data_IF_902424128559
#
_entry.id   IF_902424128559
#
_cell.length_a   1.000
_cell.length_b   1.000
_cell.length_c   1.000
_cell.angle_alpha   90.00
_cell.angle_beta   90.00
_cell.angle_gamma   90.00
#
_symmetry.space_group_name_H-M   'P 1'
#
loop_
_entity.id
_entity.type
_entity.pdbx_description
1 polymer ?
#
# COMPACT_ATOMS: atom_id res chain seq x y z
N UNK A 1 36.88 -1.51 -17.55
CA UNK A 1 35.79 -1.85 -16.82
C UNK A 1 34.51 -1.14 -16.88
N UNK A 2 34.58 0.36 -16.70
CA UNK A 2 33.05 1.27 -16.48
C UNK A 2 32.57 1.21 -18.11
N UNK A 3 33.30 1.20 -19.23
CA UNK A 3 32.95 0.94 -20.62
C UNK A 3 32.65 -0.56 -21.14
N UNK A 4 33.02 -1.74 -20.58
CA UNK A 4 32.62 -2.90 -20.68
C UNK A 4 30.62 -3.12 -20.04
N UNK A 5 30.85 -2.32 -18.69
CA UNK A 5 29.20 -2.10 -18.19
C UNK A 5 28.21 -1.63 -19.01
N UNK A 6 28.94 -0.69 -19.66
CA UNK A 6 27.87 0.08 -20.64
C UNK A 6 27.49 -0.16 -21.56
N UNK A 7 28.56 -1.09 -22.74
CA UNK A 7 28.30 -1.42 -23.73
C UNK A 7 27.15 -2.73 -23.27
N UNK A 8 27.74 -3.82 -21.91
CA UNK A 8 26.94 -4.68 -21.53
C UNK A 8 25.40 -4.55 -21.47
N UNK A 9 25.11 -2.96 -20.18
CA UNK A 9 23.81 -2.43 -20.73
C UNK A 9 23.10 -2.43 -22.09
N UNK A 10 23.73 -1.52 -22.71
CA UNK A 10 23.30 -1.43 -23.81
C UNK A 10 22.91 -2.66 -25.27
N UNK A 11 23.63 -3.94 -24.71
CA UNK A 11 23.33 -4.84 -25.38
C UNK A 11 22.28 -6.01 -24.85
N UNK A 12 22.17 -5.60 -23.42
CA UNK A 12 20.46 -6.18 -23.01
C UNK A 12 19.33 -6.00 -23.12
N UNK A 13 19.22 -4.07 -23.29
CA UNK A 13 18.29 -3.36 -23.76
C UNK A 13 18.02 -3.78 -25.10
N UNK A 14 19.12 -3.77 -25.75
CA UNK A 14 18.41 -3.81 -27.34
C UNK A 14 18.10 -5.36 -27.29
N UNK A 15 18.76 -5.64 -26.99
CA UNK A 15 18.05 -7.51 -26.97
C UNK A 15 17.09 -7.86 -26.21
N UNK A 16 16.19 -6.63 -25.39
CA UNK A 16 14.98 -6.61 -24.56
C UNK A 16 13.89 -5.82 -24.96
N UNK A 17 13.25 -6.01 -25.68
CA UNK A 17 12.26 -4.74 -26.10
C UNK A 17 11.62 -4.10 -24.64
N UNK A 18 11.15 -5.20 -23.39
CA UNK A 18 10.56 -4.45 -22.64
C UNK A 18 11.38 -3.34 -21.40
N UNK A 19 12.99 -3.99 -22.22
CA UNK A 19 13.54 -2.72 -21.10
C UNK A 19 14.15 -1.29 -21.93
N UNK A 20 13.61 -1.13 -23.20
CA UNK A 20 13.82 0.27 -24.34
C UNK A 20 13.77 1.19 -22.83
N UNK A 21 14.84 2.28 -22.38
CA UNK A 21 14.89 2.87 -22.13
C UNK A 21 14.93 2.93 -20.07
N UNK A 22 14.98 2.13 -19.83
CA UNK A 22 15.25 1.53 -18.26
C UNK A 22 16.77 1.35 -18.25
N UNK A 23 17.53 1.02 -18.82
CA UNK A 23 18.65 0.83 -18.19
C UNK A 23 19.68 2.11 -18.93
N UNK A 24 20.79 2.54 -17.65
CA UNK A 24 21.70 3.69 -17.99
C UNK A 24 22.37 3.78 -19.46
N UNK A 25 22.42 4.81 -20.14
CA UNK A 25 23.15 4.85 -21.17
C UNK A 25 24.22 5.66 -20.75
N UNK A 26 25.83 4.82 -21.16
CA UNK A 26 26.88 5.73 -21.04
C UNK A 26 27.35 6.26 -19.62
N UNK A 27 26.54 5.29 -18.80
CA UNK A 27 26.73 6.18 -17.32
C UNK A 27 28.06 6.03 -16.38
N UNK A 28 28.65 4.49 -16.40
CA UNK A 28 29.41 4.01 -15.51
C UNK A 28 30.93 4.66 -15.98
N UNK A 29 30.95 5.22 -17.51
CA UNK A 29 31.86 5.75 -18.12
C UNK A 29 32.12 7.47 -17.83
N UNK A 30 30.62 8.14 -17.42
CA UNK A 30 31.16 9.08 -17.11
C UNK A 30 31.18 9.47 -15.36
N UNK A 31 30.56 8.64 -14.78
CA UNK A 31 31.03 8.94 -13.16
C UNK A 31 32.53 8.94 -12.49
N UNK A 32 33.66 8.33 -12.94
CA UNK A 32 34.56 8.71 -12.87
C UNK A 32 34.54 7.60 -11.61
N UNK A 33 34.11 6.39 -11.37
CA UNK A 33 33.93 5.54 -10.52
C UNK A 33 35.41 4.94 -10.31
N UNK A 34 36.49 4.90 -8.77
CA UNK A 34 37.15 3.88 -9.26
C UNK A 34 37.06 2.46 -9.38
N UNK A 35 37.86 2.22 -10.21
CA UNK A 35 37.83 1.08 -11.15
C UNK A 35 38.16 -0.24 -10.24
N UNK A 36 38.95 -0.27 -9.03
CA UNK A 36 38.83 -1.00 -7.76
C UNK A 36 37.73 -1.70 -7.25
N UNK A 37 37.12 -0.24 -6.43
CA UNK A 37 36.06 -0.48 -5.89
C UNK A 37 34.88 -1.32 -7.00
N UNK A 38 35.04 -1.02 -8.48
CA UNK A 38 34.07 -1.07 -9.82
C UNK A 38 34.10 -2.58 -9.42
N UNK A 39 35.49 -2.79 -10.08
CA UNK A 39 35.56 -4.27 -9.71
C UNK A 39 35.49 -5.56 -8.77
N UNK A 40 35.48 -4.58 -7.31
CA UNK A 40 35.52 -5.36 -6.17
C UNK A 40 33.81 -5.80 -6.36
N UNK A 41 32.74 -4.59 -6.38
CA UNK A 41 31.07 -4.88 -6.62
C UNK A 41 31.31 -5.32 -7.20
N UNK A 42 31.50 -5.65 -9.04
CA UNK A 42 31.67 -6.93 -9.53
C UNK A 42 31.80 -8.49 -9.14
N UNK A 43 32.58 -8.81 -8.17
CA UNK A 43 32.91 -9.89 -7.52
C UNK A 43 32.12 -10.24 -6.76
N UNK A 44 31.48 -9.29 -5.99
CA UNK A 44 30.81 -9.18 -5.05
C UNK A 44 29.06 -10.00 -5.24
N UNK A 45 28.90 -8.87 -6.33
CA UNK A 45 27.46 -9.55 -7.36
C UNK A 45 28.01 -10.87 -7.93
N UNK A 46 28.85 -11.35 -8.44
CA UNK A 46 29.12 -12.85 -8.90
C UNK A 46 29.14 -13.85 -7.80
N UNK A 47 29.48 -13.49 -6.54
CA UNK A 47 29.37 -14.87 -5.62
C UNK A 47 28.26 -15.30 -5.14
N UNK A 48 26.74 -14.21 -5.64
CA UNK A 48 25.85 -14.37 -5.45
C UNK A 48 24.93 -15.78 -6.51
N UNK A 49 24.85 -16.56 -5.92
CA UNK A 49 24.08 -17.97 -6.76
C UNK A 49 22.86 -17.49 -7.06
N UNK A 50 22.67 -17.56 -8.59
CA UNK A 50 21.66 -17.06 -9.07
C UNK A 50 21.09 -18.49 -9.62
N UNK A 51 21.28 -20.06 -9.57
CA UNK A 51 20.95 -20.62 -10.41
C UNK A 51 19.58 -21.34 -9.95
N UNK A 52 18.95 -21.27 -8.58
CA UNK A 52 17.85 -21.44 -8.11
C UNK A 52 16.73 -20.79 -8.67
N UNK A 53 16.20 -20.96 -9.78
CA UNK A 53 15.82 -20.14 -10.39
C UNK A 53 14.32 -20.83 -9.56
N UNK A 54 13.95 -21.21 -8.83
CA UNK A 54 12.68 -21.42 -7.85
C UNK A 54 12.18 -20.38 -7.20
N UNK A 55 13.53 -20.34 -6.32
CA UNK A 55 13.33 -19.36 -5.47
C UNK A 55 13.29 -17.66 -5.60
N UNK A 56 13.44 -17.05 -6.64
CA UNK A 56 13.35 -16.07 -7.12
C UNK A 56 14.53 -15.23 -6.97
N UNK A 57 16.09 -15.91 -6.72
CA UNK A 57 17.06 -15.14 -6.10
C UNK A 57 17.04 -13.58 -6.49
N UNK A 58 17.26 -13.39 -7.86
CA UNK A 58 17.42 -12.09 -8.36
C UNK A 58 16.46 -10.70 -8.20
N UNK A 59 15.23 -11.69 -7.95
CA UNK A 59 13.98 -10.34 -7.67
C UNK A 59 14.33 -10.09 -6.11
N UNK A 60 14.89 -11.49 -5.35
CA UNK A 60 14.80 -10.96 -3.84
C UNK A 60 15.78 -10.40 -3.21
N UNK A 61 17.10 -10.12 -4.15
CA UNK A 61 18.44 -9.13 -4.24
C UNK A 61 17.85 -7.87 -4.91
N UNK A 62 17.11 -7.95 -6.23
CA UNK A 62 16.61 -6.74 -6.34
C UNK A 62 15.76 -5.81 -5.47
N UNK A 63 14.76 -6.57 -4.54
CA UNK A 63 13.74 -6.26 -3.41
C UNK A 63 14.56 -5.74 -2.69
N UNK A 64 16.07 -6.66 -1.87
CA UNK A 64 16.62 -6.19 -0.74
C UNK A 64 17.53 -4.62 -0.95
N UNK A 65 17.68 -4.49 -2.57
CA UNK A 65 18.67 -2.79 -2.80
C UNK A 65 17.55 -2.00 -2.79
N UNK A 66 15.95 -2.47 -3.27
CA UNK A 66 15.07 -1.03 -3.35
C UNK A 66 14.83 -0.76 -2.18
N UNK A 67 14.76 -1.62 -0.89
CA UNK A 67 14.39 -1.38 0.16
C UNK A 67 15.53 -0.46 0.76
N UNK A 68 16.92 -0.93 0.44
CA UNK A 68 17.58 -0.21 1.32
C UNK A 68 18.29 1.07 0.83
N UNK A 69 17.78 1.09 -0.80
CA UNK A 69 17.69 2.58 -1.20
C UNK A 69 16.82 3.56 -0.55
N UNK A 70 15.28 3.07 -0.52
CA UNK A 70 14.03 3.74 0.15
C UNK A 70 14.37 4.17 1.04
N UNK A 71 15.48 3.38 2.05
CA UNK A 71 15.77 3.91 3.27
C UNK A 71 16.38 4.71 3.34
N UNK A 72 17.37 4.44 2.27
CA UNK A 72 18.42 5.42 1.95
C UNK A 72 18.16 7.33 1.90
N UNK A 73 17.41 7.30 0.97
CA UNK A 73 16.40 8.65 0.17
C UNK A 73 15.01 8.95 1.18
N UNK A 74 14.81 8.27 2.31
CA UNK A 74 13.22 7.95 2.73
C UNK A 74 13.44 9.17 3.83
N UNK A 75 14.55 9.83 4.05
CA UNK A 75 14.43 10.96 4.79
C UNK A 75 13.84 12.59 4.17
N UNK A 76 13.77 12.07 3.10
CA UNK A 76 13.12 13.26 2.01
C UNK A 76 11.51 12.84 1.74
N UNK A 77 11.24 12.03 1.44
CA UNK A 77 9.91 11.18 0.65
C UNK A 77 9.75 9.72 0.50
N UNK A 78 9.23 9.37 1.41
CA UNK A 78 9.25 7.47 1.19
C UNK A 78 8.15 7.55 0.59
N UNK A 79 8.04 7.83 -0.87
CA UNK A 79 6.70 7.73 -1.45
C UNK A 79 6.93 6.35 -2.31
N UNK A 80 8.05 5.59 -2.57
CA UNK A 80 8.62 4.53 -3.47
C UNK A 80 8.46 3.04 -2.74
N UNK A 81 7.60 2.68 -1.76
CA UNK A 81 8.04 1.23 -1.48
C UNK A 81 6.81 1.42 -0.38
N UNK A 82 5.80 0.57 -0.73
CA UNK A 82 4.66 0.00 0.15
C UNK A 82 5.31 -1.67 0.62
N UNK A 83 4.88 -1.80 1.87
CA UNK A 83 5.47 -3.52 2.45
C UNK A 83 4.87 -4.21 1.91
N UNK A 84 5.34 -5.26 2.26
CA UNK A 84 4.62 -7.07 1.14
C UNK A 84 3.83 -7.12 2.06
N UNK A 85 3.57 -6.88 3.16
CA UNK A 85 2.70 -7.55 3.91
C UNK A 85 1.13 -7.05 3.66
N UNK A 86 1.32 -5.63 3.61
CA UNK A 86 0.13 -4.77 3.18
C UNK A 86 -0.46 -4.73 1.67
N UNK A 87 0.87 -5.10 0.60
CA UNK A 87 0.37 -5.89 -1.08
C UNK A 87 -0.39 -7.17 -1.02
N UNK A 88 0.69 -8.23 -0.07
CA UNK A 88 -0.33 -9.20 -0.15
C UNK A 88 -1.81 -9.19 0.13
N UNK A 89 -1.84 -8.57 1.43
CA UNK A 89 -3.38 -8.03 1.95
C UNK A 89 -4.39 -7.81 1.05
N UNK A 90 -3.86 -6.83 0.69
CA UNK A 90 -4.83 -6.08 -0.67
C UNK A 90 -4.98 -7.13 -1.60
N UNK A 91 -3.60 -7.95 -2.42
CA UNK A 91 -3.90 -9.07 -3.29
C UNK A 91 -4.93 -9.88 -2.60
N UNK A 92 -4.78 -10.80 -1.72
CA UNK A 92 -5.45 -11.30 -1.17
C UNK A 92 -7.24 -11.07 -1.29
N UNK A 93 -7.47 -9.78 -0.60
CA UNK A 93 -9.14 -9.17 -0.60
C UNK A 93 -9.51 -9.23 -1.96
N UNK A 94 -8.63 -9.14 -2.42
CA UNK A 94 -9.74 -8.37 -4.39
C UNK A 94 -8.85 -10.07 -4.77
N UNK A 95 -8.10 -10.33 -4.88
CA UNK A 95 -7.99 -11.84 -5.65
C UNK A 95 -7.77 -11.69 -7.17
N UNK A 96 -6.91 -11.10 -7.55
CA UNK A 96 -7.06 -10.32 -9.13
C UNK A 96 -6.57 -11.49 -10.19
N UNK A 97 -7.19 -12.81 -9.91
CA UNK A 97 -6.80 -13.77 -11.13
C UNK A 97 -6.79 -13.52 -12.61
N UNK A 98 -7.61 -12.99 -12.97
CA UNK A 98 -7.76 -12.68 -14.57
C UNK A 98 -8.48 -11.19 -15.08
N UNK A 99 -8.18 -10.61 -16.08
CA UNK A 99 -8.58 -9.00 -16.06
C UNK A 99 -7.60 -7.79 -15.98
N UNK A 100 -7.55 -6.66 -15.73
CA UNK A 100 -6.88 -5.85 -15.88
C UNK A 100 -6.69 -5.62 -14.71
N UNK A 101 -5.18 -5.12 -14.56
CA UNK A 101 -4.89 -4.27 -13.09
C UNK A 101 -4.04 -3.62 -13.36
N UNK A 102 -4.36 -2.40 -12.69
CA UNK A 102 -4.09 -0.85 -12.77
C UNK A 102 -3.62 -0.39 -11.47
N UNK A 103 -2.07 0.56 -11.68
CA UNK A 103 -1.73 0.95 -10.52
C UNK A 103 -1.39 2.85 -11.41
N UNK A 104 -2.38 3.54 -11.19
CA UNK A 104 -1.58 5.04 -11.04
C UNK A 104 -0.90 5.75 -11.00
N UNK A 105 -0.04 5.16 -9.74
CA UNK A 105 0.88 5.71 -8.99
C UNK A 105 2.10 4.40 -8.59
N UNK A 106 2.87 3.41 -9.77
CA UNK A 106 2.95 2.28 -9.51
C UNK A 106 4.53 2.10 -8.73
N UNK A 107 5.05 3.15 -8.60
CA UNK A 107 6.37 3.06 -7.91
C UNK A 107 7.67 2.49 -8.78
N UNK A 108 8.09 1.49 -7.89
CA UNK A 108 9.01 0.43 -8.49
C UNK A 108 8.36 -0.97 -8.97
N UNK A 109 6.84 -0.72 -9.20
CA UNK A 109 6.31 -1.98 -9.42
C UNK A 109 5.68 -3.34 -8.54
N UNK A 110 6.39 -2.71 -7.45
CA UNK A 110 5.67 -3.94 -5.92
C UNK A 110 4.35 -4.52 -6.07
N UNK A 111 3.25 -3.62 -6.21
CA UNK A 111 2.01 -3.81 -6.39
C UNK A 111 2.27 -5.05 -7.29
N UNK A 112 2.21 -5.16 -8.75
CA UNK A 112 2.04 -5.84 -10.16
C UNK A 112 3.15 -7.54 -9.44
N UNK A 113 4.28 -7.43 -8.39
CA UNK A 113 5.05 -8.38 -8.43
C UNK A 113 4.42 -9.05 -7.29
N UNK A 114 3.73 -8.56 -6.55
CA UNK A 114 3.14 -9.45 -5.43
C UNK A 114 1.57 -10.03 -5.69
N UNK A 115 0.60 -9.26 -6.60
CA UNK A 115 0.26 -9.41 -7.20
C UNK A 115 0.17 -11.07 -8.33
N UNK A 116 1.34 -10.78 -8.99
CA UNK A 116 1.65 -12.20 -9.79
C UNK A 116 2.21 -12.93 -8.89
N UNK A 117 2.67 -13.06 -7.80
CA UNK A 117 2.69 -14.13 -7.17
C UNK A 117 1.86 -14.77 -5.96
N UNK A 118 0.71 -13.89 -6.16
CA UNK A 118 -0.71 -14.47 -5.27
C UNK A 118 -1.19 -15.20 -6.38
N UNK A 119 -1.37 -14.55 -7.67
CA UNK A 119 -2.15 -15.77 -8.80
C UNK A 119 -1.27 -17.15 -8.77
N UNK A 120 0.23 -17.09 -9.10
CA UNK A 120 1.05 -18.28 -8.82
C UNK A 120 0.78 -19.43 -8.08
N UNK A 121 0.70 -18.73 -6.95
CA UNK A 121 0.69 -19.48 -5.50
C UNK A 121 -0.83 -19.78 -5.16
N UNK A 122 -1.64 -19.70 -5.92
CA UNK A 122 -3.07 -19.91 -5.99
C UNK A 122 -3.33 -20.32 -7.31
N UNK A 123 -2.31 -21.31 -7.59
CA UNK A 123 -2.43 -22.19 -8.89
C UNK A 123 -3.27 -21.33 -10.11
N UNK A 124 -3.11 -20.18 -10.03
CA UNK A 124 -3.69 -19.69 -11.08
C UNK A 124 -2.59 -18.98 -12.72
N UNK A 125 -3.75 -18.68 -13.60
CA UNK A 125 -2.96 -18.81 -14.98
C UNK A 125 -2.45 -16.81 -15.00
N UNK A 126 -1.22 -16.45 -14.93
CA UNK A 126 -0.68 -14.93 -14.50
C UNK A 126 -0.64 -14.24 -16.20
N UNK A 127 -0.94 -15.30 -17.39
CA UNK A 127 -1.39 -14.75 -18.64
C UNK A 127 -2.25 -14.01 -18.72
N UNK A 128 -3.77 -14.46 -18.05
CA UNK A 128 -4.99 -13.73 -17.89
C UNK A 128 -4.94 -12.93 -17.12
N UNK A 129 -3.53 -12.00 -16.97
CA UNK A 129 -3.67 -10.73 -16.10
C UNK A 129 -3.21 -9.72 -17.11
N UNK A 130 -3.54 -8.89 -17.48
CA UNK A 130 -2.78 -7.58 -18.28
C UNK A 130 -2.53 -6.15 -17.28
N UNK A 131 -1.41 -6.05 -16.95
CA UNK A 131 -0.80 -5.30 -16.10
C UNK A 131 -0.55 -4.19 -16.70
N UNK A 132 -1.01 -3.04 -16.58
CA UNK A 132 -0.86 -1.52 -16.50
C UNK A 132 -0.45 0.01 -15.62
N UNK A 133 -0.02 0.73 -15.90
CA UNK A 133 0.88 1.44 -14.88
C UNK A 133 1.31 2.56 -15.35
N UNK A 134 1.46 3.56 -14.37
CA UNK A 134 1.62 4.83 -14.55
C UNK A 134 2.63 5.41 -13.49
N UNK A 135 4.14 6.13 -13.69
CA UNK A 135 4.98 6.69 -12.31
C UNK A 135 5.15 7.68 -13.25
N UNK A 136 5.07 9.07 -12.38
CA UNK A 136 5.53 10.14 -12.33
C UNK A 136 7.00 10.69 -12.32
N UNK A 137 7.70 9.74 -11.69
CA UNK A 137 9.32 9.85 -11.23
C UNK A 137 10.30 8.58 -12.19
N UNK A 138 10.75 9.42 -13.43
CA UNK A 138 11.79 9.09 -14.63
C UNK A 138 12.70 7.57 -13.85
N UNK A 139 13.45 8.62 -12.84
CA UNK A 139 14.18 7.02 -11.80
C UNK A 139 13.30 5.75 -11.72
N UNK A 140 12.50 5.95 -11.12
CA UNK A 140 11.30 4.94 -10.36
C UNK A 140 10.21 4.03 -11.36
N UNK A 141 10.08 4.83 -12.69
CA UNK A 141 10.00 4.28 -13.90
C UNK A 141 11.04 3.15 -14.34
N UNK A 142 11.66 3.76 -14.45
CA UNK A 142 13.12 2.35 -15.24
C UNK A 142 13.17 1.58 -13.80
N UNK A 143 13.23 2.04 -12.76
CA UNK A 143 13.31 0.79 -11.70
C UNK A 143 11.98 0.07 -12.00
N UNK A 144 10.99 0.53 -12.18
CA UNK A 144 9.57 -0.83 -12.31
C UNK A 144 10.00 -1.12 -13.44
N UNK A 145 10.33 -0.83 -14.59
CA UNK A 145 10.82 -1.65 -16.27
C UNK A 145 11.42 -2.62 -15.99
N UNK A 146 12.70 -2.26 -14.91
CA UNK A 146 13.66 -3.28 -15.23
C UNK A 146 13.03 -4.66 -13.71
N UNK A 147 12.36 -4.12 -12.56
CA UNK A 147 11.62 -5.15 -12.13
C UNK A 147 10.67 -5.91 -12.51
N UNK A 148 9.73 -5.29 -13.24
CA UNK A 148 8.98 -6.31 -14.26
C UNK A 148 9.48 -7.40 -15.22
N UNK A 149 10.39 -6.90 -16.19
CA UNK A 149 11.64 -7.55 -16.44
C UNK A 149 12.23 -8.56 -16.02
N UNK A 150 13.22 -8.64 -14.87
CA UNK A 150 13.97 -9.26 -14.21
C UNK A 150 12.72 -10.40 -13.74
N UNK A 151 11.37 -10.45 -13.95
CA UNK A 151 10.32 -11.47 -13.62
C UNK A 151 9.58 -12.16 -14.86
N UNK A 152 10.06 -11.78 -16.22
CA UNK A 152 9.30 -11.99 -16.89
C UNK A 152 8.08 -11.32 -17.36
N UNK A 153 7.37 -10.12 -16.02
CA UNK A 153 6.04 -9.93 -16.33
C UNK A 153 6.05 -8.53 -17.41
N UNK A 154 5.39 -8.90 -18.27
CA UNK A 154 4.83 -7.79 -19.25
C UNK A 154 3.90 -7.30 -18.28
N UNK A 155 4.43 -5.90 -18.81
CA UNK A 155 3.09 -4.74 -18.08
C UNK A 155 3.40 -3.52 -19.29
N UNK A 156 2.24 -2.85 -19.86
CA UNK A 156 2.39 -1.22 -20.32
C UNK A 156 2.45 0.00 -18.77
N UNK A 157 3.67 0.24 -18.75
CA UNK A 157 3.66 1.79 -17.87
C UNK A 157 3.49 2.86 -18.88
N UNK A 158 3.04 2.81 -19.65
CA UNK A 158 3.03 4.13 -20.82
C UNK A 158 4.38 4.36 -21.49
N UNK A 159 4.20 5.68 -22.46
CA UNK A 159 5.21 5.79 -23.09
C UNK A 159 6.92 6.32 -22.18
N UNK A 160 5.98 7.11 -21.08
CA UNK A 160 7.38 7.67 -20.53
C UNK A 160 7.14 7.80 -19.08
N UNK A 161 7.56 8.39 -18.31
CA UNK A 161 7.20 8.67 -16.53
C UNK A 161 6.70 9.65 -17.01
N UNK A 162 5.12 9.96 -16.50
CA UNK A 162 4.37 11.28 -15.73
C UNK A 162 3.49 11.37 -15.12
N UNK A 163 2.39 12.48 -15.27
CA UNK A 163 2.06 12.90 -13.90
C UNK A 163 0.43 12.27 -14.58
N UNK A 164 0.00 11.37 -13.68
CA UNK A 164 -1.16 10.73 -13.74
C UNK A 164 -2.56 11.52 -13.67
N UNK A 165 -2.42 12.98 -13.51
CA UNK A 165 -3.59 14.14 -13.26
C UNK A 165 -3.26 15.24 -14.45
N UNK A 166 -2.18 15.10 -15.00
CA UNK A 166 -1.89 16.13 -16.67
C UNK A 166 -1.19 15.36 -17.46
N UNK A 167 -1.01 14.08 -17.23
CA UNK A 167 -0.81 13.63 -18.55
C UNK A 167 -0.85 12.14 -18.30
N UNK A 168 -2.50 11.68 -18.25
CA UNK A 168 -2.72 10.21 -18.33
C UNK A 168 -2.24 9.54 -19.57
N UNK A 169 -1.44 9.02 -19.69
CA UNK A 169 -1.21 7.66 -20.69
C UNK A 169 -2.30 6.59 -20.91
N UNK A 170 -3.17 6.83 -19.73
CA UNK A 170 -4.26 5.40 -19.92
C UNK A 170 -5.67 5.93 -20.01
N UNK A 171 -5.95 6.85 -20.85
CA UNK A 171 -7.17 7.97 -20.78
C UNK A 171 -8.55 6.72 -20.83
N UNK A 172 -8.38 5.57 -22.09
CA UNK A 172 -9.48 4.75 -21.77
C UNK A 172 -9.72 3.57 -20.91
N UNK A 173 -8.76 3.81 -20.36
CA UNK A 173 -8.44 2.30 -19.78
C UNK A 173 -9.04 1.80 -18.77
N UNK A 174 -10.48 0.61 -18.64
CA UNK A 174 -11.06 0.83 -17.64
C UNK A 174 -10.31 -1.11 -16.95
N UNK A 175 -10.22 -0.81 -15.88
CA UNK A 175 -9.47 -1.78 -14.83
C UNK A 175 -10.72 -2.36 -14.08
N UNK A 176 -10.50 -4.44 -14.06
CA UNK A 176 -11.00 -5.20 -13.53
C UNK A 176 -10.38 -4.62 -11.80
N UNK A 177 -9.00 -4.70 -11.38
CA UNK A 177 -8.43 -4.18 -9.94
C UNK A 177 -7.85 -2.94 -10.18
N UNK A 178 -7.83 -2.18 -9.74
CA UNK A 178 -6.64 -1.24 -9.17
C UNK A 178 -6.25 -1.42 -7.84
N UNK A 179 -5.02 -1.46 -7.62
CA UNK A 179 -3.58 -1.83 -6.24
C UNK A 179 -3.25 -0.59 -6.38
N UNK A 180 -3.07 0.69 -5.38
CA UNK A 180 -1.90 1.36 -5.46
C UNK A 180 -2.25 1.99 -3.84
N UNK A 181 -0.58 2.64 -3.72
CA UNK A 181 -0.40 3.80 -2.76
C UNK A 181 -0.38 4.83 -3.23
N UNK A 182 -1.18 5.92 -3.54
CA UNK A 182 -0.55 7.07 -3.50
C UNK A 182 -0.28 8.07 -2.98
N UNK A 183 0.58 8.92 -2.98
CA UNK A 183 1.08 9.97 -2.37
C UNK A 183 0.48 10.82 -1.19
N UNK A 184 0.56 10.74 -0.31
CA UNK A 184 -0.38 10.98 1.36
C UNK A 184 -0.57 12.42 1.42
N UNK A 185 -1.47 13.10 1.05
CA UNK A 185 -1.76 14.57 1.09
C UNK A 185 -1.43 15.71 0.54
N UNK A 186 -0.88 15.23 -0.73
CA UNK A 186 -0.32 15.94 -2.07
C UNK A 186 -0.72 16.83 -1.64
N UNK A 187 0.00 18.20 -1.57
CA UNK A 187 -0.31 19.98 -1.55
C UNK A 187 -0.20 20.33 -2.89
N UNK A 188 -0.86 20.94 -4.04
CA UNK A 188 -0.72 22.32 -5.06
C UNK A 188 -0.84 20.80 -5.57
N UNK A 189 -1.09 19.91 -5.87
CA UNK A 189 -1.31 18.74 -6.73
C UNK A 189 -1.51 19.42 -8.15
N UNK A 190 -2.50 20.57 -8.36
CA UNK A 190 -3.03 21.01 -9.47
C UNK A 190 -2.81 22.43 -9.37
N UNK A 191 -2.88 23.57 -10.32
CA UNK A 191 -3.26 24.72 -10.23
C UNK A 191 -4.85 25.00 -10.05
N UNK A 192 -5.06 25.79 -9.33
CA UNK A 192 -6.49 26.64 -9.61
C UNK A 192 -8.04 25.86 -10.29
N UNK A 193 -7.26 26.60 -11.74
CA UNK A 193 -8.03 26.35 -12.88
C UNK A 193 -7.63 25.34 -13.87
N UNK A 194 -6.64 24.51 -13.17
CA UNK A 194 -6.14 23.46 -14.27
C UNK A 194 -7.03 22.09 -13.50
N UNK A 195 -7.48 21.13 -14.50
CA UNK A 195 -8.38 20.38 -14.23
C UNK A 195 -10.05 20.55 -14.14
N UNK A 196 -10.41 21.66 -13.77
CA UNK A 196 -11.60 21.99 -13.03
C UNK A 196 -12.85 21.28 -13.69
N UNK A 197 -12.64 20.77 -15.42
CA UNK A 197 -13.66 20.67 -16.20
C UNK A 197 -12.93 19.03 -16.56
N UNK A 198 -12.23 18.43 -16.03
CA UNK A 198 -12.15 16.75 -16.20
C UNK A 198 -12.94 16.20 -15.95
N UNK A 199 -12.91 15.27 -16.99
CA UNK A 199 -14.03 14.38 -17.15
C UNK A 199 -14.24 13.21 -15.78
N UNK A 200 -12.73 13.09 -15.38
CA UNK A 200 -12.84 11.97 -14.30
C UNK A 200 -14.23 12.63 -12.96
N UNK A 201 -14.07 14.13 -12.54
CA UNK A 201 -14.75 14.14 -11.68
C UNK A 201 -16.36 14.75 -12.02
N UNK A 202 -16.72 13.91 -13.40
CA UNK A 202 -18.30 14.08 -14.04
C UNK A 202 -18.96 13.41 -12.86
N UNK A 203 -19.99 14.13 -12.39
CA UNK A 203 -20.59 13.65 -11.06
C UNK A 203 -20.45 14.04 -9.72
N UNK A 204 -19.08 14.26 -9.78
CA UNK A 204 -18.49 14.45 -8.24
C UNK A 204 -18.39 16.22 -8.26
N UNK A 205 -18.21 16.68 -7.10
CA UNK A 205 -17.43 17.79 -6.67
C UNK A 205 -16.00 17.78 -7.01
N UNK A 206 -15.29 18.84 -7.87
CA UNK A 206 -14.12 19.16 -8.14
C UNK A 206 -13.21 19.29 -6.87
N UNK A 207 -12.47 18.32 -6.92
CA UNK A 207 -11.42 17.88 -5.88
C UNK A 207 -10.22 19.15 -5.42
N UNK A 208 -10.38 19.40 -4.01
CA UNK A 208 -9.74 20.88 -3.86
C UNK A 208 -7.70 21.03 -4.08
N UNK A 209 -7.81 21.77 -4.39
CA UNK A 209 -5.94 22.11 -4.60
C UNK A 209 -4.90 21.78 -3.33
N UNK A 210 -6.02 21.67 -2.32
CA UNK A 210 -5.02 22.15 -0.67
C UNK A 210 -4.33 19.98 -0.89
N UNK A 211 -5.32 19.40 -1.65
CA UNK A 211 -4.88 17.97 -1.01
C UNK A 211 -5.48 16.91 -2.13
N UNK A 212 -4.53 16.73 -2.53
CA UNK A 212 -5.05 15.08 -3.54
C UNK A 212 -5.79 13.86 -3.44
N UNK A 213 -5.91 13.90 -1.84
CA UNK A 213 -6.86 12.77 -1.65
C UNK A 213 -8.15 12.60 -2.34
N UNK A 214 -8.87 12.96 -2.56
CA UNK A 214 -9.77 12.70 -3.07
C UNK A 214 -9.84 12.55 -4.71
N UNK A 215 -8.80 13.64 -5.10
CA UNK A 215 -8.56 13.71 -6.82
C UNK A 215 -7.69 12.02 -6.98
N UNK A 216 -6.87 11.55 -6.50
CA UNK A 216 -6.75 9.79 -6.01
C UNK A 216 -7.77 9.43 -6.05
N UNK A 217 -9.15 9.33 -5.58
CA UNK A 217 -10.03 8.53 -5.22
C UNK A 217 -11.36 8.53 -6.53
N UNK A 218 -10.77 9.71 -6.65
CA UNK A 218 -12.14 10.38 -8.01
C UNK A 218 -11.47 9.43 -9.49
N UNK A 219 -9.86 9.69 -9.60
CA UNK A 219 -8.89 9.29 -10.71
C UNK A 219 -9.19 7.28 -10.85
N UNK A 220 -9.36 6.96 -9.82
CA UNK A 220 -9.67 5.18 -9.39
C UNK A 220 -11.01 5.00 -9.76
N UNK A 221 -11.84 5.80 -8.98
CA UNK A 221 -13.67 5.55 -9.39
C UNK A 221 -13.49 5.69 -11.07
N UNK A 222 -13.03 6.52 -11.89
CA UNK A 222 -13.19 7.00 -12.88
C UNK A 222 -12.50 5.41 -13.79
N UNK A 223 -11.19 5.06 -13.29
CA UNK A 223 -10.68 3.74 -14.06
C UNK A 223 -11.11 2.23 -13.91
N UNK A 224 -12.32 2.10 -12.64
CA UNK A 224 -13.10 1.02 -12.99
C UNK A 224 -13.33 0.32 -14.19
N UNK A 225 -13.47 -1.05 -14.14
CA UNK A 225 -14.77 -1.48 -15.00
C UNK A 225 -15.77 -1.33 -14.60
N UNK A 226 -17.01 -2.00 -15.33
CA UNK A 226 -18.13 -2.17 -14.25
C UNK A 226 -18.55 -2.93 -13.04
N UNK A 227 -17.66 -3.90 -12.98
CA UNK A 227 -17.76 -4.50 -11.98
C UNK A 227 -15.80 -5.02 -11.26
N UNK A 228 -15.71 -3.49 -11.38
CA UNK A 228 -13.69 -3.12 -11.20
C UNK A 228 -13.91 -3.03 -9.65
N UNK A 229 -13.24 -3.64 -8.80
CA UNK A 229 -12.97 -3.30 -7.49
C UNK A 229 -11.10 -2.76 -7.30
N UNK A 230 -11.22 -2.09 -6.41
CA UNK A 230 -9.92 -0.81 -6.10
C UNK A 230 -9.49 -1.42 -4.49
N UNK A 231 -8.17 -1.40 -4.42
CA UNK A 231 -7.93 -1.32 -2.74
C UNK A 231 -6.41 -0.66 -2.62
N UNK A 232 -6.78 0.82 -2.05
CA UNK A 232 -5.97 1.25 -1.87
C UNK A 232 -5.61 2.43 -0.53
N UNK A 233 -4.21 3.06 -0.20
CA UNK A 233 -4.14 3.43 0.62
C UNK A 233 -4.25 4.79 0.77
N UNK A 234 -4.79 5.35 2.19
CA UNK A 234 -4.67 7.25 2.25
C UNK A 234 -4.25 7.52 3.52
N UNK A 235 -3.60 8.37 3.42
CA UNK A 235 -4.00 8.93 4.97
C UNK A 235 -5.37 9.21 5.63
N UNK A 236 -5.41 9.07 7.09
CA UNK A 236 -6.64 8.91 7.68
C UNK A 236 -7.60 10.35 7.75
N UNK A 237 -6.99 11.47 7.27
CA UNK A 237 -7.30 12.45 7.25
C UNK A 237 -8.81 12.52 6.36
N UNK A 238 -8.49 10.99 5.47
CA UNK A 238 -9.11 11.14 4.02
C UNK A 238 -11.05 10.68 4.68
N UNK A 239 -10.78 10.14 5.87
CA UNK A 239 -12.11 9.22 6.47
C UNK A 239 -13.28 10.42 7.08
N UNK A 240 -12.72 11.82 6.91
CA UNK A 240 -13.43 12.90 7.90
C UNK A 240 -12.99 13.97 7.55
N UNK A 241 -12.30 14.28 6.70
CA UNK A 241 -12.30 15.66 6.17
C UNK A 241 -13.59 16.23 5.95
N UNK A 242 -13.75 18.02 6.03
CA UNK A 242 -14.49 18.28 6.08
C UNK A 242 -14.74 19.19 4.49
N UNK A 243 -15.79 19.99 4.01
CA UNK A 243 -15.83 20.94 3.01
C UNK A 243 -16.43 19.59 1.55
N UNK A 244 -15.50 20.36 0.54
CA UNK A 244 -15.53 19.68 -1.08
C UNK A 244 -15.21 18.61 -0.38
N UNK A 245 -14.16 17.88 0.59
CA UNK A 245 -13.95 16.64 0.62
C UNK A 245 -14.96 15.78 1.28
N UNK A 246 -15.63 16.23 2.34
CA UNK A 246 -16.81 15.28 2.76
C UNK A 246 -17.85 15.45 1.72
N UNK A 247 -18.22 16.82 1.02
CA UNK A 247 -19.42 16.27 -0.27
C UNK A 247 -18.97 15.05 -1.06
N UNK A 248 -17.59 15.42 -1.26
CA UNK A 248 -17.13 13.95 -2.34
C UNK A 248 -17.62 12.74 -2.19
N UNK A 249 -16.79 12.16 -0.63
CA UNK A 249 -17.15 11.49 -0.01
C UNK A 249 -18.63 10.81 0.39
N UNK A 250 -19.21 12.25 0.73
CA UNK A 250 -21.04 11.84 0.05
C UNK A 250 -21.81 11.10 -0.70
N UNK A 251 -20.97 11.21 -2.24
CA UNK A 251 -21.47 11.15 -3.02
C UNK A 251 -20.93 9.98 -3.34
N UNK A 252 -19.60 9.76 -2.79
CA UNK A 252 -19.14 8.27 -3.35
C UNK A 252 -20.20 7.08 -2.44
N UNK A 253 -20.26 7.18 -1.36
CA UNK A 253 -21.21 6.43 -0.14
C UNK A 253 -22.93 6.17 -1.20
N UNK A 254 -23.54 7.66 -1.63
CA UNK A 254 -24.45 7.45 -2.06
C UNK A 254 -24.41 6.72 -3.49
N UNK A 255 -23.51 6.40 -4.19
CA UNK A 255 -23.44 5.92 -5.00
C UNK A 255 -22.89 4.45 -5.09
N UNK A 256 -23.20 3.61 -3.45
CA UNK A 256 -22.46 2.72 -3.35
C UNK A 256 -21.62 2.08 -3.67
N UNK A 257 -20.43 3.01 -3.78
CA UNK A 257 -18.68 2.25 -4.24
C UNK A 257 -18.01 2.19 -3.32
N UNK A 258 -18.02 2.84 -1.73
CA UNK A 258 -17.56 2.63 -0.56
C UNK A 258 -17.85 0.85 -0.53
N UNK A 259 -16.77 0.19 -0.12
CA UNK A 259 -17.49 -1.37 0.06
C UNK A 259 -16.57 -1.79 1.64
N UNK A 260 -15.51 -1.37 1.93
CA UNK A 260 -14.92 -1.59 3.46
C UNK A 260 -13.78 -0.45 2.96
N UNK A 261 -13.26 -0.42 4.72
CA UNK A 261 -12.68 0.75 5.13
C UNK A 261 -11.91 0.21 6.63
N UNK A 262 -9.96 0.11 6.14
CA UNK A 262 -9.73 -0.48 7.37
C UNK A 262 -8.27 -0.22 7.24
N UNK A 263 -8.88 0.37 8.99
CA UNK A 263 -7.47 0.79 9.53
C UNK A 263 -5.90 0.37 9.57
N UNK A 264 -5.13 0.16 9.49
CA UNK A 264 -3.85 -0.58 9.49
C UNK A 264 -3.07 -0.40 10.83
N UNK A 265 -2.21 -0.92 11.41
CA UNK A 265 -1.47 -0.87 12.39
C UNK A 265 -0.66 0.22 12.55
N UNK A 266 0.03 1.02 13.02
CA UNK A 266 1.21 2.12 13.25
C UNK A 266 2.45 1.37 12.68
N UNK A 267 3.21 2.07 12.72
CA UNK A 267 4.87 1.49 12.21
C UNK A 267 5.04 0.78 11.25
N UNK A 268 4.11 -0.14 10.15
CA UNK A 268 4.06 -1.07 8.85
C UNK A 268 5.02 -0.75 8.10
N UNK A 269 5.50 1.45 8.03
CA UNK A 269 5.60 2.03 6.91
C UNK A 269 7.42 1.79 6.92
N UNK A 270 8.41 1.67 6.56
CA UNK A 270 9.70 2.72 6.91
C UNK A 270 9.77 3.99 6.86
N UNK A 271 8.64 4.75 6.23
CA UNK A 271 9.16 6.27 6.17
C UNK A 271 8.07 6.83 7.35
N UNK A 272 6.88 6.33 7.56
CA UNK A 272 6.12 7.04 8.34
C UNK A 272 5.93 6.32 9.83
N UNK A 273 5.01 6.57 10.86
CA UNK A 273 4.62 6.03 12.00
C UNK A 273 3.22 5.96 12.10
N UNK A 274 2.56 6.72 10.98
CA UNK A 274 1.27 6.78 11.55
C UNK A 274 0.59 5.48 10.92
N UNK A 275 -0.50 5.26 11.42
CA UNK A 275 -1.71 4.84 11.01
C UNK A 275 -2.10 5.18 9.18
N UNK A 276 -2.52 4.31 8.22
CA UNK A 276 -3.08 4.38 7.47
C UNK A 276 -4.18 3.40 6.79
N UNK A 277 -4.85 3.83 6.28
CA UNK A 277 -6.51 3.72 5.75
C UNK A 277 -6.39 2.26 4.30
N UNK A 278 -6.29 1.39 4.54
CA UNK A 278 -7.36 1.07 2.92
C UNK A 278 -7.97 1.12 2.72
N UNK A 279 -8.63 1.68 2.05
CA UNK A 279 -10.24 1.70 0.99
C UNK A 279 -10.46 1.03 0.08
N UNK A 280 -11.47 0.10 0.09
CA UNK A 280 -11.79 -0.81 -0.89
C UNK A 280 -13.20 -0.38 -1.11
N UNK A 281 -13.22 0.12 -2.92
CA UNK A 281 -14.11 0.92 -3.70
C UNK A 281 -14.50 -0.15 -4.58
N UNK A 282 -15.89 -0.84 -5.01
CA UNK A 282 -16.87 -1.66 -5.57
C UNK A 282 -17.53 -1.13 -6.40
N UNK A 283 -17.38 -1.25 -7.88
CA UNK A 283 -17.89 -0.59 -8.85
C UNK A 283 -19.85 -1.28 -8.99
N UNK A 284 -19.98 -2.65 -8.05
CA UNK A 284 -20.81 -3.36 -7.91
C UNK A 284 -20.91 -4.66 -6.69
N UNK A 285 -21.77 -3.85 -5.82
CA UNK A 285 -22.13 -4.47 -4.84
C UNK A 285 -23.15 -5.41 -5.37
N UNK A 286 -23.87 -5.84 -5.88
CA UNK A 286 -25.28 -6.57 -6.05
C UNK A 286 -24.87 -8.04 -6.04
N UNK A 287 -26.06 -8.48 -5.25
CA UNK A 287 -25.73 -10.42 -5.42
C UNK A 287 -25.66 -10.69 -7.03
N UNK A 288 -25.10 -11.16 -7.03
CA UNK A 288 -24.59 -11.87 -8.55
C UNK A 288 -23.36 -13.37 -8.28
N UNK A 289 -23.48 -14.11 -9.18
CA UNK A 289 -22.61 -15.30 -9.39
C UNK A 289 -21.85 -15.67 -10.30
N UNK A 290 -20.31 -15.48 -9.49
CA UNK A 290 -19.35 -15.23 -10.57
C UNK A 290 -18.32 -16.54 -10.38
N UNK A 291 -17.90 -17.23 -12.17
CA UNK A 291 -16.65 -18.10 -11.84
C UNK A 291 -15.44 -17.46 -11.56
N UNK A 292 -14.45 -17.34 -11.00
CA UNK A 292 -13.20 -17.01 -10.87
C UNK A 292 -11.89 -18.02 -10.52
N UNK A 293 -11.34 -18.16 -11.08
CA UNK A 293 -10.29 -19.33 -11.10
C UNK A 293 -10.85 -20.99 -10.99
N UNK A 294 -11.98 -21.17 -11.88
CA UNK A 294 -12.65 -22.27 -11.03
C UNK A 294 -13.34 -22.70 -10.08
N UNK A 295 -13.36 -21.44 -9.48
CA UNK A 295 -14.53 -21.74 -8.20
C UNK A 295 -15.69 -20.96 -8.57
N UNK A 296 -16.86 -21.49 -8.22
CA UNK A 296 -18.22 -20.27 -7.92
C UNK A 296 -18.14 -19.76 -6.74
N UNK A 297 -18.26 -17.99 -7.14
CA UNK A 297 -18.34 -17.52 -6.00
C UNK A 297 -19.92 -16.49 -6.32
N UNK A 298 -20.35 -16.64 -5.15
CA UNK A 298 -21.99 -16.23 -4.65
C UNK A 298 -21.68 -14.89 -3.67
N UNK A 299 -21.51 -13.77 -4.16
CA UNK A 299 -21.82 -12.45 -3.63
C UNK A 299 -23.04 -12.18 -3.42
N UNK A 300 -22.94 -11.68 -1.83
CA UNK A 300 -24.53 -11.00 -1.15
C UNK A 300 -24.86 -10.08 -1.89
N UNK A 301 -25.87 -9.23 -1.82
CA UNK A 301 -25.85 -7.93 -1.79
C UNK A 301 -25.50 -6.83 -0.92
N UNK A 302 -24.62 -5.96 -0.76
CA UNK A 302 -24.37 -5.38 -0.52
C UNK A 302 -23.92 -3.72 -0.55
N UNK A 303 -25.04 -3.37 -1.42
CA UNK A 303 -25.14 -1.95 -1.71
C UNK A 303 -24.98 -0.95 -0.92
N UNK A 304 -26.05 -1.47 0.25
CA UNK A 304 -26.28 -0.62 1.46
C UNK A 304 -25.80 -0.48 2.74
N UNK A 305 -24.34 -1.37 2.93
CA UNK A 305 -23.42 -1.61 3.42
C UNK A 305 -21.88 -1.59 3.39
N UNK A 306 -21.15 -0.95 4.44
CA UNK A 306 -20.25 -1.02 4.62
C UNK A 306 -19.10 -1.79 5.26
N UNK A 307 -17.94 -2.53 5.13
CA UNK A 307 -17.13 -2.76 6.10
C UNK A 307 -16.50 -2.14 6.45
N UNK A 308 -15.93 -1.77 8.40
CA UNK A 308 -15.18 -1.35 8.81
C UNK A 308 -14.43 -2.55 9.29
N UNK A 309 -12.78 -2.45 9.50
CA UNK A 309 -11.93 -3.29 10.32
C UNK A 309 -11.11 -2.22 10.82
N UNK A 310 -11.19 -2.85 12.16
CA UNK A 310 -9.61 -1.76 13.02
C UNK A 310 -8.56 -3.08 13.21
N UNK A 311 -7.36 -2.68 12.56
CA UNK A 311 -6.51 -3.69 12.95
C UNK A 311 -5.54 -3.19 13.69
N UNK A 312 -5.32 -2.13 14.25
CA UNK A 312 -4.45 -1.46 15.12
C UNK A 312 -3.81 -2.06 16.39
N UNK A 313 -4.35 -3.47 16.65
CA UNK A 313 -3.71 -3.98 17.94
C UNK A 313 -3.31 -5.52 16.99
N UNK A 314 -3.29 -5.22 15.87
CA UNK A 314 -2.70 -6.90 14.94
C UNK A 314 -1.27 -6.48 15.04
N UNK A 315 -0.78 -7.67 14.32
CA UNK A 315 0.78 -7.83 13.59
C UNK A 315 1.68 -8.06 14.31
N UNK A 316 2.95 -8.46 14.15
CA UNK A 316 4.11 -8.62 15.11
C UNK A 316 5.68 -8.04 15.09
N UNK A 317 5.98 -7.76 15.49
CA UNK A 317 7.25 -6.99 15.43
C UNK A 317 8.18 -7.04 14.71
N UNK A 318 8.67 -6.64 13.86
CA UNK A 318 9.64 -6.47 12.86
C UNK A 318 10.38 -5.84 12.69
N UNK A 319 12.13 -6.28 13.01
CA UNK A 319 12.74 -4.96 13.18
C UNK A 319 12.70 -4.35 14.22
N UNK A 320 13.29 -3.44 15.18
CA UNK A 320 13.27 -2.97 16.49
C UNK A 320 12.34 -2.05 16.48
N UNK A 321 11.68 -1.70 15.55
CA UNK A 321 10.55 -0.61 15.80
C UNK A 321 9.35 -0.44 14.30
N UNK A 322 9.62 -1.61 13.75
CA UNK A 322 8.03 -2.06 12.57
C UNK A 322 7.42 -2.87 13.14
N UNK A 323 6.47 -3.01 12.46
CA UNK A 323 5.34 -4.08 13.14
C UNK A 323 5.04 -4.84 11.52
N UNK A 324 4.98 -5.62 11.01
CA UNK A 324 4.14 -6.53 9.85
C UNK A 324 3.27 -7.37 10.34
N UNK A 325 2.81 -7.59 9.45
CA UNK A 325 1.08 -8.22 9.58
C UNK A 325 1.53 -9.83 8.92
N UNK A 326 1.25 -10.96 9.95
CA UNK A 326 1.98 -11.92 9.55
C UNK A 326 0.96 -12.73 8.71
N UNK A 327 1.24 -13.69 8.41
CA UNK A 327 0.40 -14.57 7.20
C UNK A 327 -1.30 -14.77 7.84
N UNK A 328 -1.07 -15.33 9.08
CA UNK A 328 -2.12 -15.58 10.30
C UNK A 328 -3.49 -14.41 9.99
N UNK A 329 -2.47 -13.26 10.54
CA UNK A 329 -2.97 -11.63 10.82
C UNK A 329 -3.75 -11.20 8.92
N UNK A 330 -3.82 -11.69 7.93
CA UNK A 330 -3.99 -11.80 6.51
C UNK A 330 -5.08 -12.80 6.60
N UNK A 331 -4.46 -13.66 6.95
CA UNK A 331 -5.70 -15.26 6.56
C UNK A 331 -6.88 -14.58 7.39
N UNK A 332 -7.02 -14.04 8.78
CA UNK A 332 -8.04 -13.79 9.19
C UNK A 332 -8.63 -12.58 9.03
N UNK A 333 -8.01 -11.55 8.32
CA UNK A 333 -8.92 -10.47 7.89
C UNK A 333 -9.56 -10.28 6.44
N UNK A 334 -8.52 -11.50 5.68
CA UNK A 334 -9.17 -12.11 4.36
C UNK A 334 -10.58 -12.88 4.44
N UNK A 335 -10.71 -13.91 5.34
CA UNK A 335 -11.55 -14.33 5.84
C UNK A 335 -12.67 -13.75 6.27
N UNK A 336 -12.46 -12.73 7.13
CA UNK A 336 -13.75 -12.05 7.79
C UNK A 336 -14.36 -11.17 6.38
N UNK A 337 -13.54 -10.57 5.43
CA UNK A 337 -14.05 -10.12 4.13
C UNK A 337 -14.48 -11.15 2.98
N UNK A 338 -14.10 -11.76 3.39
CA UNK A 338 -14.77 -12.79 1.94
C UNK A 338 -15.97 -13.15 2.97
N UNK A 339 -16.29 -13.82 3.74
CA UNK A 339 -17.41 -14.08 4.81
C UNK A 339 -18.80 -13.19 5.34
N UNK A 340 -18.20 -11.69 4.93
CA UNK A 340 -18.66 -10.40 4.59
C UNK A 340 -19.49 -10.45 3.25
N UNK A 341 -18.28 -10.93 2.16
CA UNK A 341 -18.95 -10.65 0.77
C UNK A 341 -19.95 -11.67 0.25
N UNK A 342 -19.77 -12.90 0.63
CA UNK A 342 -20.24 -14.25 0.12
C UNK A 342 -21.19 -15.03 0.87
N UNK A 343 -22.04 -15.84 0.38
CA UNK A 343 -22.89 -16.52 0.84
C UNK A 343 -21.88 -18.00 1.04
N UNK A 344 -21.83 -18.59 2.06
CA UNK A 344 -21.18 -19.95 2.24
C UNK A 344 -19.33 -20.00 2.24
N UNK A 345 -19.02 -18.74 1.64
CA UNK A 345 -17.31 -19.22 2.20
C UNK A 345 -16.81 -20.03 2.74
N UNK A 346 -16.47 -19.29 4.16
CA UNK A 346 -16.18 -20.33 5.30
C UNK A 346 -17.19 -20.23 6.73
N UNK A 347 -17.65 -19.04 6.59
CA UNK A 347 -18.48 -19.07 8.23
C UNK A 347 -19.37 -17.86 7.67
N UNK A 348 -20.67 -18.05 8.69
CA UNK A 348 -21.87 -16.81 8.59
C UNK A 348 -20.43 -15.67 8.84
N UNK A 349 -21.25 -14.29 8.45
CA UNK A 349 -20.07 -12.94 8.81
C UNK A 349 -20.71 -12.57 10.29
N UNK A 350 -20.03 -12.13 11.00
CA UNK A 350 -20.91 -11.83 12.46
C UNK A 350 -19.71 -10.28 12.59
N UNK A 351 -20.33 -9.00 13.25
CA UNK A 351 -19.51 -8.43 13.88
C UNK A 351 -18.64 -8.47 14.87
N UNK A 352 -18.01 -8.09 15.05
CA UNK A 352 -16.72 -8.49 16.47
C UNK A 352 -16.28 -7.31 16.95
N UNK A 353 -16.33 -7.12 17.89
CA UNK A 353 -16.15 -5.88 18.95
C UNK A 353 -14.37 -5.59 18.66
N UNK A 354 -14.24 -4.32 18.69
CA UNK A 354 -12.83 -4.64 18.87
C UNK A 354 -12.23 -4.58 17.45
N UNK A 355 -12.68 -5.60 16.50
CA UNK A 355 -11.77 -5.81 15.43
C UNK A 355 -13.27 -5.66 13.83
N UNK A 356 -14.26 -6.12 13.90
CA UNK A 356 -15.13 -5.55 12.39
C UNK A 356 -16.82 -4.90 13.16
N UNK A 357 -17.01 -4.45 12.23
CA UNK A 357 -18.40 -3.97 11.96
C UNK A 357 -19.04 -3.70 10.44
N UNK A 358 -20.21 -4.06 10.32
CA UNK A 358 -21.16 -4.02 8.96
C UNK A 358 -21.49 -2.70 9.26
N UNK A 359 -21.65 -1.92 8.95
CA UNK A 359 -22.68 -0.32 9.01
C UNK A 359 -23.41 -0.45 7.86
N UNK A 360 -24.69 -0.13 8.04
CA UNK A 360 -25.89 0.10 7.09
C UNK A 360 -25.80 1.43 6.61
N UNK A 361 -26.30 1.69 5.59
CA UNK A 361 -26.21 3.23 4.72
C UNK A 361 -26.93 4.32 5.68
N UNK A 362 -27.88 3.96 6.15
CA UNK A 362 -28.79 4.47 7.32
C UNK A 362 -27.61 5.41 8.70
N UNK A 363 -27.27 4.39 9.32
CA UNK A 363 -25.98 4.68 10.12
C UNK A 363 -25.03 5.40 9.69
N UNK A 364 -24.62 5.17 8.59
CA UNK A 364 -23.38 6.47 7.73
C UNK A 364 -23.83 7.13 7.88
N UNK A 365 -25.26 7.36 6.72
CA UNK A 365 -26.10 8.81 6.81
C UNK A 365 -25.94 9.35 8.41
N UNK A 366 -26.49 9.02 9.38
CA UNK A 366 -26.64 9.64 10.32
C UNK A 366 -25.57 9.87 11.26
N UNK A 367 -24.43 9.55 10.91
CA UNK A 367 -23.21 9.78 11.08
C UNK A 367 -22.46 10.91 10.43
N UNK A 368 -23.17 11.95 9.63
CA UNK A 368 -22.26 12.39 8.69
C UNK A 368 -21.40 12.38 8.28
N UNK A 369 -21.62 10.90 7.70
CA UNK A 369 -21.43 10.42 5.96
C UNK A 369 -20.00 10.14 6.69
N UNK A 370 -19.34 10.21 7.84
CA UNK A 370 -17.88 9.71 8.11
C UNK A 370 -17.03 8.58 8.10
N UNK A 371 -16.43 8.15 7.42
CA UNK A 371 -15.47 6.75 7.46
C UNK A 371 -14.71 6.18 8.76
N UNK A 372 -14.42 6.87 9.39
CA UNK A 372 -14.09 6.44 10.65
C UNK A 372 -14.30 5.09 11.81
N UNK A 373 -13.74 4.24 11.65
CA UNK A 373 -14.18 2.89 12.01
C UNK A 373 -14.60 3.01 13.30
N UNK A 374 -13.89 3.68 14.31
CA UNK A 374 -13.94 3.62 15.54
C UNK A 374 -15.25 4.37 16.10
N UNK A 375 -15.88 5.10 14.73
CA UNK A 375 -17.45 5.80 15.31
C UNK A 375 -18.29 4.35 15.33
N UNK A 376 -18.05 2.73 14.59
CA UNK A 376 -18.52 1.90 14.25
C UNK A 376 -18.40 1.07 14.95
N UNK A 377 -17.27 0.46 15.25
CA UNK A 377 -16.60 -0.61 15.83
C UNK A 377 -17.08 0.08 17.38
N UNK A 378 -17.45 -1.42 18.24
CA UNK A 378 -17.72 -1.50 19.16
C UNK A 378 -16.57 -1.66 20.05
N UNK A 379 -16.02 -0.63 21.31
CA UNK A 379 -15.05 -1.34 22.33
C UNK A 379 -15.26 -1.38 23.46
N UNK A 380 -14.76 -2.68 23.81
CA UNK A 380 -15.35 -3.42 24.90
C UNK A 380 -14.02 -2.63 26.16
N UNK A 381 -15.33 -1.93 27.12
CA UNK A 381 -14.89 -1.14 28.14
C UNK A 381 -14.45 -2.59 29.30
N UNK A 382 -13.61 -2.59 29.16
CA UNK A 382 -12.80 -3.44 29.99
C UNK A 382 -12.46 -3.28 32.12
N UNK A 383 -12.72 -1.90 31.94
CA UNK A 383 -12.93 -1.06 32.67
C UNK A 383 -14.13 -1.18 33.76
N UNK A 384 -15.11 -1.38 33.06
CA UNK A 384 -16.61 -1.21 33.95
C UNK A 384 -17.00 -2.39 35.33
N UNK A 385 -15.75 -3.12 35.57
CA UNK A 385 -15.78 -3.79 37.01
C UNK A 385 -14.53 -3.45 37.84
N UNK A 386 -13.55 -3.11 37.56
CA UNK A 386 -12.96 -2.78 38.29
C UNK A 386 -12.88 -1.09 38.90
N UNK A 387 -12.97 -1.18 40.19
CA UNK A 387 -12.96 -0.09 41.22
C UNK A 387 -11.78 0.87 41.05
N UNK A 388 -12.10 1.75 41.03
CA UNK A 388 -11.64 3.52 40.46
C UNK A 388 -10.46 3.35 41.44
N UNK A 389 -10.59 3.31 42.89
CA UNK A 389 -9.14 2.95 44.03
C UNK A 389 -8.30 2.00 43.29
N UNK A 390 -9.30 0.95 43.06
CA UNK A 390 -7.86 -0.20 42.56
C UNK A 390 -7.16 -0.49 41.30
N UNK A 391 -7.95 0.40 40.47
CA UNK A 391 -7.51 0.76 39.32
C UNK A 391 -6.00 2.28 39.54
N UNK A 392 -6.32 2.92 40.18
CA UNK A 392 -5.85 4.17 40.40
C UNK A 392 -4.48 3.41 41.07
N UNK A 393 -4.48 2.74 42.19
CA UNK A 393 -3.63 2.17 42.85
C UNK A 393 -2.36 1.36 42.08
N UNK A 394 -3.17 0.84 40.80
CA UNK A 394 -2.68 -0.45 40.02
C UNK A 394 -2.13 0.46 39.05
N UNK A 395 -2.18 1.72 38.69
CA UNK A 395 -1.64 2.51 37.72
C UNK A 395 -0.33 3.12 38.81
N UNK A 396 -0.33 3.94 39.93
CA UNK A 396 0.35 4.27 40.56
C UNK A 396 1.83 3.23 40.77
N UNK A 397 1.49 2.27 41.49
CA UNK A 397 2.59 1.35 41.18
C UNK A 397 3.24 0.79 39.68
N UNK A 398 2.44 1.14 38.77
CA UNK A 398 3.17 0.91 37.37
C UNK A 398 4.11 2.40 37.06
N UNK A 399 3.74 3.46 37.18
CA UNK A 399 4.02 4.85 37.29
C UNK A 399 5.77 4.63 38.26
N UNK A 400 5.52 4.19 39.21
CA UNK A 400 6.61 4.41 40.32
C UNK A 400 7.52 3.15 39.83
N UNK A 401 7.32 2.25 39.28
CA UNK A 401 8.31 1.17 38.39
C UNK A 401 8.71 2.07 37.25
N UNK A 402 8.32 2.93 36.30
CA UNK A 402 8.63 3.44 34.74
C UNK A 402 9.75 4.30 35.71
N UNK A 403 9.40 5.53 36.44
CA UNK A 403 10.24 6.33 37.52
C UNK A 403 11.26 5.86 37.77
N UNK A 404 11.23 5.34 38.43
CA UNK A 404 12.82 3.92 38.85
C UNK A 404 13.43 3.54 37.79
N UNK A 405 13.02 2.77 36.79
CA UNK A 405 13.59 2.31 35.41
C UNK A 405 14.08 3.95 35.14
N UNK A 406 13.27 4.54 34.94
CA UNK A 406 13.81 5.64 34.30
C UNK A 406 15.09 6.72 35.17
N UNK A 407 14.93 6.46 35.96
CA UNK A 407 16.14 7.44 37.03
C UNK A 407 17.50 6.45 36.72
N UNK A 408 16.96 4.85 37.02
CA UNK A 408 18.25 3.87 36.91
C UNK A 408 19.28 4.03 35.22
N UNK A 409 18.11 4.14 34.09
CA UNK A 409 18.63 4.20 32.87
C UNK A 409 19.58 5.62 32.69
N UNK A 410 19.07 6.45 33.20
CA UNK A 410 19.92 7.93 33.40
C UNK A 410 21.23 7.78 34.62
N UNK A 411 20.92 7.07 35.18
CA UNK A 411 22.40 6.87 35.91
C UNK A 411 22.95 5.98 35.40
N UNK A 412 22.93 4.86 34.88
CA UNK A 412 23.70 3.99 33.73
C UNK A 412 24.50 4.68 32.69
N UNK A 413 23.33 5.29 32.03
CA UNK A 413 23.93 6.69 30.86
C UNK A 413 24.95 7.56 31.11
N UNK A 414 24.93 8.56 32.70
CA UNK A 414 25.74 8.80 33.04
C UNK A 414 27.35 8.47 33.77
N UNK A 415 26.86 7.14 34.05
CA UNK A 415 28.18 6.19 34.07
C UNK A 415 29.22 5.77 32.87
N UNK A 416 27.93 5.27 31.72
CA UNK A 416 29.00 5.14 30.28
C UNK A 416 29.61 6.31 29.72
N UNK A 417 29.26 7.70 30.27
CA UNK A 417 29.35 8.85 29.46
C UNK A 417 31.05 9.36 30.47
N UNK A 418 30.71 9.04 31.58
CA UNK A 418 32.04 9.24 32.80
C UNK A 418 33.12 8.25 32.51
N UNK A 419 32.86 6.92 32.46
CA UNK A 419 34.16 6.23 31.51
C UNK A 419 34.54 6.58 30.26
N UNK A 420 33.83 7.23 29.43
CA UNK A 420 34.15 7.31 28.10
C UNK A 420 35.08 8.60 28.12
N UNK A 421 34.85 9.54 29.21
CA UNK A 421 35.76 10.95 29.71
C UNK A 421 34.49 12.14 29.03
N UNK A 422 33.51 12.16 29.06
CA UNK A 422 32.22 12.98 29.20
C UNK A 422 31.79 13.56 30.15
N UNK A 423 31.25 14.31 30.58
CA UNK A 423 30.17 15.00 31.44
C UNK A 423 29.35 15.34 30.18
N UNK A 424 27.55 15.26 30.76
CA UNK A 424 26.75 15.81 30.37
C UNK A 424 25.90 16.06 31.37
N UNK A 425 25.35 17.20 31.41
CA UNK A 425 23.79 17.19 32.36
C UNK A 425 22.84 16.86 31.71
N UNK A 426 21.75 16.16 32.03
CA UNK A 426 20.48 15.56 31.90
C UNK A 426 19.27 16.40 32.41
#
# INVERSE_FOLDING_TARGET
IALKIDTALYTIEKNNPALKGALPDNYYSRLHIDTAKLASLLDEINRINTDDKENDIIGRVYEYFLSKFALAEGKGKGEFYTPKCIVNLIAEMLEPYDGILYDPCCGSGGMFVQSIKFVEAHSGNKKKVSIYGQEYTNTTFKLAKMNLAIRGISANLGEMAANTFTNDQHKDLKADFIMANPPFNQKQWRAENELVDDPRWNGYEVPPTSNANYGWILNIVSKLSQNGVAGFLLANGALSDDGTELKIRQQLIENHLVEAIIILPRNLFYTTDISVTLWVLNKNKKARVVEQNGKLKRYRNREDEILFMDLRQMGSPYEKKYIELTEEDRAKVTSVYHNWQQEGYEETYENVPEFCYSASFDEVKEKGFTLVPSRYIEFVNRDENIDFDTKMKSLQGELKELLAQEEKSKSDLLAVFKELGYEIEL
#
